data_IF_893383879671
#
_entry.id   IF_893383879671
#
_cell.length_a   1.000
_cell.length_b   1.000
_cell.length_c   1.000
_cell.angle_alpha   90.00
_cell.angle_beta   90.00
_cell.angle_gamma   90.00
#
_symmetry.space_group_name_H-M   'P 1'
#
loop_
_entity.id
_entity.type
_entity.pdbx_description
1 polymer ?
#
# COMPACT_ATOMS: atom_id res chain seq x y z
N UNK A 1 -14.93 75.72 28.64
CA UNK A 1 -14.99 75.04 27.29
C UNK A 1 -14.03 73.93 27.20
N UNK A 2 -14.48 72.58 27.82
CA UNK A 2 -13.33 71.93 28.11
C UNK A 2 -13.68 70.77 27.00
N UNK A 3 -12.90 70.39 25.93
CA UNK A 3 -12.56 69.59 25.18
C UNK A 3 -11.92 68.19 26.06
N UNK A 4 -13.08 66.74 25.79
CA UNK A 4 -12.50 65.77 26.19
C UNK A 4 -12.33 65.25 24.84
N UNK A 5 -10.98 64.73 25.35
CA UNK A 5 -9.87 63.92 24.78
C UNK A 5 -10.37 62.06 24.42
N UNK A 6 -11.20 61.28 23.65
CA UNK A 6 -11.63 60.31 23.96
C UNK A 6 -10.34 59.26 23.32
N UNK A 7 -9.61 58.94 24.27
CA UNK A 7 -8.57 57.05 24.36
C UNK A 7 -9.11 56.28 24.04
N UNK A 8 -8.52 55.47 22.25
CA UNK A 8 -8.92 54.83 21.86
C UNK A 8 -7.97 53.37 22.79
N UNK A 9 -8.41 52.75 23.37
CA UNK A 9 -7.85 51.65 24.16
C UNK A 9 -7.68 50.70 22.81
N UNK A 10 -6.20 50.49 22.40
CA UNK A 10 -5.88 49.61 21.59
C UNK A 10 -5.88 47.96 21.98
N UNK A 11 -7.03 47.48 21.56
CA UNK A 11 -7.41 45.75 22.08
C UNK A 11 -5.66 45.39 21.40
N UNK A 12 -4.47 44.51 22.12
CA UNK A 12 -3.95 43.92 21.76
C UNK A 12 -4.56 42.24 21.91
N UNK A 13 -3.83 41.88 20.68
CA UNK A 13 -4.41 40.70 20.60
C UNK A 13 -3.71 39.23 21.22
N UNK A 14 -4.49 38.67 21.70
CA UNK A 14 -4.83 37.90 23.17
C UNK A 14 -3.63 36.46 22.31
N UNK A 15 -2.75 36.18 23.34
CA UNK A 15 -1.52 35.42 23.28
C UNK A 15 -2.51 33.90 22.95
N UNK A 16 -3.47 33.90 23.15
CA UNK A 16 -3.93 32.08 22.55
C UNK A 16 -3.87 32.27 21.06
N UNK A 17 -4.11 33.60 20.16
CA UNK A 17 -4.27 33.49 18.45
C UNK A 17 -2.59 33.27 17.99
N UNK A 18 -1.37 33.01 18.69
CA UNK A 18 -0.30 32.56 18.33
C UNK A 18 -0.09 31.42 18.23
N UNK A 19 -0.54 30.41 18.92
CA UNK A 19 -0.24 28.92 19.42
C UNK A 19 -0.94 28.28 17.85
N UNK A 20 -1.96 28.96 17.24
CA UNK A 20 -2.87 27.96 16.43
C UNK A 20 -2.02 28.10 14.68
N UNK A 21 -0.91 28.73 14.73
CA UNK A 21 -0.29 28.85 13.44
C UNK A 21 1.11 28.18 13.19
N UNK A 22 1.89 27.24 14.29
CA UNK A 22 3.16 26.57 14.25
C UNK A 22 2.65 25.36 13.42
N UNK A 23 2.62 25.25 12.04
CA UNK A 23 2.10 24.18 11.38
C UNK A 23 3.41 23.34 11.38
N UNK A 24 3.03 21.98 11.71
CA UNK A 24 4.03 21.19 11.87
C UNK A 24 4.79 20.93 10.75
N UNK A 25 6.32 21.10 10.98
CA UNK A 25 7.00 21.25 10.10
C UNK A 25 7.01 19.96 9.66
N UNK A 26 5.81 19.18 8.60
CA UNK A 26 5.80 18.10 7.72
C UNK A 26 7.47 17.95 6.34
N UNK A 27 7.96 17.21 7.44
CA UNK A 27 9.34 16.69 7.08
C UNK A 27 9.06 16.07 5.14
N UNK A 28 9.78 17.00 4.24
CA UNK A 28 9.53 16.34 2.71
C UNK A 28 10.13 15.55 2.85
N UNK A 29 9.50 13.92 2.27
CA UNK A 29 9.75 12.99 2.12
C UNK A 29 10.26 12.64 1.08
N UNK A 30 11.59 12.34 1.03
CA UNK A 30 12.70 12.17 -0.27
C UNK A 30 12.23 11.20 -1.45
N UNK A 31 12.43 11.66 -2.84
CA UNK A 31 12.05 11.04 -4.13
C UNK A 31 12.53 9.23 -3.79
N UNK A 32 11.46 8.35 -3.98
CA UNK A 32 11.64 6.53 -3.68
C UNK A 32 12.39 6.49 -5.38
N UNK A 33 14.27 6.69 -4.67
CA UNK A 33 14.52 6.25 -6.20
C UNK A 33 14.69 4.59 -6.69
N UNK A 34 14.64 4.57 -7.65
CA UNK A 34 14.50 2.74 -7.85
C UNK A 34 16.35 2.20 -8.06
N UNK A 35 16.69 1.35 -7.48
CA UNK A 35 17.83 0.38 -7.61
C UNK A 35 17.75 -0.64 -8.34
N UNK A 36 19.07 -1.56 -8.68
CA UNK A 36 19.18 -2.76 -9.10
C UNK A 36 19.42 -3.51 -7.79
N UNK A 37 18.90 -3.37 -6.39
CA UNK A 37 18.71 -3.97 -5.52
C UNK A 37 17.38 -4.28 -5.20
N UNK A 38 16.93 -2.64 -5.28
CA UNK A 38 14.90 -2.95 -5.31
C UNK A 38 14.73 -3.57 -6.13
N UNK A 39 15.04 -3.73 -7.42
CA UNK A 39 14.46 -4.45 -8.51
C UNK A 39 14.53 -6.11 -8.58
N UNK A 40 15.60 -6.66 -7.75
CA UNK A 40 16.02 -7.80 -7.56
C UNK A 40 15.13 -8.31 -6.39
N UNK A 41 15.21 -7.54 -5.44
CA UNK A 41 13.92 -7.57 -4.12
C UNK A 41 13.01 -8.06 -4.76
N UNK A 42 12.63 -7.07 -5.50
CA UNK A 42 11.06 -7.41 -6.15
C UNK A 42 10.81 -8.93 -6.66
N UNK A 43 11.44 -8.90 -7.53
CA UNK A 43 11.72 -10.32 -8.33
C UNK A 43 11.96 -11.47 -7.39
N UNK A 44 12.76 -11.79 -6.28
CA UNK A 44 12.65 -12.38 -5.33
C UNK A 44 11.51 -12.30 -4.24
N UNK A 45 10.74 -11.73 -4.08
CA UNK A 45 9.05 -11.75 -3.83
C UNK A 45 8.12 -12.04 -4.29
N UNK A 46 8.09 -11.71 -5.81
CA UNK A 46 7.05 -11.98 -7.03
C UNK A 46 7.54 -13.68 -6.62
N UNK A 47 8.77 -14.28 -6.87
CA UNK A 47 8.89 -15.79 -7.05
C UNK A 47 8.84 -16.45 -5.52
N UNK A 48 8.66 -15.63 -4.48
CA UNK A 48 8.56 -16.74 -3.53
C UNK A 48 6.64 -16.13 -3.12
N UNK A 49 5.78 -15.20 -3.87
CA UNK A 49 4.81 -15.81 -4.16
C UNK A 49 3.73 -16.55 -4.75
N UNK A 50 4.78 -17.19 -5.84
CA UNK A 50 4.69 -18.31 -6.72
C UNK A 50 4.23 -17.83 -7.92
N UNK A 51 4.67 -16.27 -8.42
CA UNK A 51 4.41 -15.29 -9.90
C UNK A 51 5.16 -15.81 -10.92
N UNK A 52 4.63 -16.84 -11.51
CA UNK A 52 5.19 -16.71 -12.50
C UNK A 52 5.69 -15.79 -13.63
N UNK A 53 6.17 -15.56 -14.73
CA UNK A 53 6.46 -14.43 -15.71
C UNK A 53 4.92 -14.96 -16.89
N UNK A 54 4.37 -14.13 -17.44
CA UNK A 54 3.95 -13.96 -18.71
C UNK A 54 4.58 -13.76 -19.48
N UNK A 55 4.29 -15.02 -20.91
CA UNK A 55 5.38 -14.86 -21.38
C UNK A 55 4.54 -14.59 -22.77
N UNK A 56 3.82 -14.64 -23.43
CA UNK A 56 3.20 -13.98 -24.34
C UNK A 56 1.88 -13.79 -24.23
N UNK A 57 0.87 -12.97 -25.73
CA UNK A 57 -0.19 -12.98 -25.61
C UNK A 57 -1.54 -13.87 -25.55
N UNK A 58 -1.04 -15.12 -25.63
CA UNK A 58 -1.81 -16.66 -25.28
C UNK A 58 -1.69 -16.72 -23.94
N UNK A 59 -0.88 -17.10 -23.36
CA UNK A 59 -0.37 -17.02 -21.81
C UNK A 59 -1.33 -15.61 -21.04
N UNK A 60 -1.31 -14.72 -21.50
CA UNK A 60 -1.65 -13.78 -20.94
C UNK A 60 -3.24 -13.78 -20.40
N UNK A 61 -3.80 -14.27 -22.37
CA UNK A 61 -5.41 -14.36 -22.46
C UNK A 61 -5.54 -15.71 -21.43
N UNK A 62 -4.95 -16.96 -21.18
CA UNK A 62 -5.21 -18.24 -20.22
C UNK A 62 -5.24 -17.85 -18.75
N UNK A 63 -4.42 -16.59 -18.60
CA UNK A 63 -4.30 -16.26 -16.88
C UNK A 63 -5.53 -15.33 -16.64
N UNK A 64 -5.81 -15.01 -17.67
CA UNK A 64 -7.44 -14.11 -17.68
C UNK A 64 -8.53 -14.99 -17.72
N UNK A 65 -8.67 -15.66 -18.46
CA UNK A 65 -9.78 -17.26 -18.44
C UNK A 65 -9.94 -17.63 -17.26
N UNK A 66 -8.15 -17.72 -16.44
CA UNK A 66 -8.97 -18.25 -15.40
C UNK A 66 -8.71 -17.88 -14.10
N UNK A 67 -9.06 -16.43 -14.30
CA UNK A 67 -9.29 -15.57 -12.89
C UNK A 67 -7.64 -14.94 -12.38
N UNK A 68 -6.94 -15.19 -12.65
CA UNK A 68 -5.62 -15.15 -11.99
C UNK A 68 -5.32 -13.48 -12.39
N UNK A 69 -5.90 -12.67 -13.88
CA UNK A 69 -5.57 -10.97 -14.11
C UNK A 69 -7.47 -11.19 -13.91
N UNK A 70 -7.43 -10.12 -13.09
CA UNK A 70 -8.57 -9.16 -13.74
C UNK A 70 -8.52 -7.98 -13.97
N UNK A 71 -9.60 -6.98 -14.50
CA UNK A 71 -8.96 -6.11 -15.18
C UNK A 71 -8.97 -5.13 -14.04
N UNK A 72 -7.60 -3.87 -14.50
CA UNK A 72 -7.82 -2.48 -13.55
C UNK A 72 -8.99 -2.46 -13.36
N UNK A 73 -9.30 -1.80 -12.22
CA UNK A 73 -10.75 -1.01 -11.64
C UNK A 73 -10.74 0.41 -11.85
N UNK A 74 -11.73 0.81 -12.44
CA UNK A 74 -11.89 2.41 -13.18
C UNK A 74 -13.35 2.92 -12.07
N UNK A 75 -13.19 4.39 -11.64
CA UNK A 75 -14.07 4.78 -10.83
C UNK A 75 -13.77 6.34 -11.06
N UNK A 76 -15.06 7.13 -10.65
CA UNK A 76 -14.70 8.64 -10.51
C UNK A 76 -12.86 8.86 -9.44
N UNK A 77 -12.59 8.09 -8.98
CA UNK A 77 -11.31 8.14 -8.13
C UNK A 77 -9.69 7.61 -8.92
N UNK A 78 -10.69 6.60 -10.12
CA UNK A 78 -9.52 5.93 -10.33
C UNK A 78 -9.87 5.78 -12.47
N UNK A 79 -8.86 6.05 -12.81
CA UNK A 79 -8.68 6.68 -14.60
C UNK A 79 -7.60 5.04 -14.70
N UNK A 80 -7.69 5.04 -16.29
CA UNK A 80 -6.58 4.39 -17.14
C UNK A 80 -6.44 4.72 -18.13
N UNK A 81 -4.55 5.19 -18.39
CA UNK A 81 -4.47 6.03 -19.48
C UNK A 81 -5.03 5.60 -20.40
N UNK A 82 -5.14 6.37 -21.61
CA UNK A 82 -5.82 6.02 -22.87
C UNK A 82 -4.85 5.43 -24.06
N UNK A 83 -3.59 5.88 -23.66
CA UNK A 83 -3.13 4.96 -24.75
C UNK A 83 -2.26 3.72 -24.28
N UNK A 84 -2.67 3.04 -22.56
CA UNK A 84 -2.19 1.68 -22.36
C UNK A 84 -3.69 0.87 -23.24
N UNK A 85 -2.54 -0.28 -23.94
CA UNK A 85 -3.77 -1.00 -24.64
C UNK A 85 -4.85 -2.04 -23.91
N UNK A 86 -5.75 -2.02 -24.76
CA UNK A 86 -6.52 -2.54 -23.78
C UNK A 86 -6.63 -3.76 -22.96
N UNK A 87 -5.79 -4.84 -23.78
CA UNK A 87 -4.91 -6.19 -23.75
C UNK A 87 -4.02 -6.05 -22.54
N UNK A 88 -3.36 -4.67 -22.07
CA UNK A 88 -2.86 -4.59 -21.15
C UNK A 88 -3.11 -4.22 -20.11
N UNK A 89 -4.37 -3.85 -19.64
CA UNK A 89 -5.33 -3.12 -18.45
C UNK A 89 -6.02 -4.23 -17.48
N UNK A 90 -5.04 -5.32 -17.23
CA UNK A 90 -4.83 -6.11 -15.91
C UNK A 90 -4.12 -6.32 -15.31
N UNK A 91 -4.41 -6.94 -13.96
CA UNK A 91 -3.44 -6.70 -13.29
C UNK A 91 -4.03 -7.81 -12.25
N UNK A 92 -3.06 -8.69 -10.80
CA UNK A 92 -3.31 -9.44 -10.04
C UNK A 92 -4.40 -8.95 -8.96
N UNK A 93 -5.62 -9.90 -8.52
CA UNK A 93 -6.55 -9.39 -7.99
C UNK A 93 -6.28 -8.47 -6.48
N UNK A 94 -5.18 -8.89 -5.71
CA UNK A 94 -4.60 -7.92 -5.08
C UNK A 94 -3.97 -6.67 -5.05
N UNK A 95 -3.92 -6.66 -6.36
CA UNK A 95 -3.42 -5.21 -7.07
C UNK A 95 -4.43 -4.98 -7.40
N UNK A 96 -5.23 -5.16 -8.09
CA UNK A 96 -6.68 -4.41 -8.34
C UNK A 96 -7.72 -4.04 -6.98
N UNK A 97 -7.54 -4.66 -5.88
CA UNK A 97 -7.62 -4.23 -4.23
C UNK A 97 -6.93 -2.99 -3.74
N UNK A 98 -5.52 -3.05 -4.00
CA UNK A 98 -4.54 -1.58 -3.73
C UNK A 98 -4.78 -0.53 -4.61
N UNK A 99 -5.12 -0.87 -5.91
CA UNK A 99 -5.59 0.58 -6.78
C UNK A 99 -6.89 0.97 -6.21
N UNK A 100 -8.01 0.24 -5.94
CA UNK A 100 -9.46 0.69 -5.30
C UNK A 100 -8.90 1.70 -4.13
N UNK A 101 -8.37 1.02 -3.11
CA UNK A 101 -8.23 1.44 -1.83
C UNK A 101 -7.32 2.92 -1.61
N UNK A 102 -6.22 2.67 -2.57
CA UNK A 102 -5.22 3.79 -3.11
C UNK A 102 -6.22 4.82 -3.58
N UNK A 103 -6.51 4.84 -4.21
CA UNK A 103 -7.48 6.26 -5.30
C UNK A 103 -8.67 6.22 -4.70
N UNK A 104 -9.27 5.59 -3.85
CA UNK A 104 -10.67 6.52 -2.71
C UNK A 104 -9.59 6.83 -1.63
N UNK A 105 -8.72 6.56 -1.38
CA UNK A 105 -8.34 7.24 -0.06
C UNK A 105 -7.53 8.59 -0.58
N UNK A 106 -7.23 8.79 -2.40
CA UNK A 106 -6.36 10.32 -2.41
C UNK A 106 -7.53 10.84 -3.26
N UNK A 107 -8.33 10.25 -3.48
CA UNK A 107 -9.95 11.12 -3.62
C UNK A 107 -10.56 11.93 -2.51
N UNK A 108 -10.35 10.82 -1.25
CA UNK A 108 -10.69 11.88 -0.35
C UNK A 108 -9.77 13.06 0.40
N UNK A 109 -8.85 13.04 -0.25
CA UNK A 109 -8.33 13.81 0.34
C UNK A 109 -7.94 15.06 -0.61
N UNK A 110 -8.09 14.77 -1.66
CA UNK A 110 -7.72 15.76 -2.88
C UNK A 110 -9.07 16.03 -3.82
N UNK A 111 -9.92 15.33 -3.68
CA UNK A 111 -11.33 15.12 -4.74
C UNK A 111 -10.73 15.02 -6.29
N UNK A 112 -9.75 14.33 -6.28
CA UNK A 112 -9.43 14.13 -7.59
C UNK A 112 -9.07 12.64 -7.74
N UNK A 113 -9.24 12.16 -9.10
CA UNK A 113 -8.48 10.79 -9.27
C UNK A 113 -7.38 10.59 -9.77
N UNK A 114 -6.79 9.57 -9.47
CA UNK A 114 -5.19 8.99 -10.16
C UNK A 114 -5.47 8.38 -11.25
N UNK A 115 -4.66 8.08 -12.39
CA UNK A 115 -4.31 7.06 -13.41
C UNK A 115 -3.11 6.47 -13.16
N UNK A 116 -3.79 5.47 -13.93
CA UNK A 116 -2.90 4.19 -14.04
C UNK A 116 -2.30 4.12 -15.42
N UNK A 117 -0.85 4.52 -15.97
CA UNK A 117 -0.07 4.83 -16.81
C UNK A 117 0.39 3.07 -17.11
N UNK A 118 0.46 2.18 -16.38
CA UNK A 118 0.94 0.76 -16.89
C UNK A 118 0.90 -0.22 -16.26
N UNK A 119 0.24 -1.38 -16.48
CA UNK A 119 0.12 -2.38 -15.77
C UNK A 119 0.76 -3.91 -16.44
N UNK A 120 0.33 -5.08 -16.52
CA UNK A 120 0.51 -6.08 -17.21
C UNK A 120 1.23 -5.76 -18.32
N UNK A 121 2.33 -6.51 -18.53
CA UNK A 121 3.24 -7.00 -19.59
C UNK A 121 3.55 -8.51 -19.69
N UNK A 122 3.96 -9.09 -21.16
CA UNK A 122 4.62 -10.04 -21.43
C UNK A 122 5.42 -10.07 -21.35
N UNK A 123 6.50 -11.03 -21.54
CA UNK A 123 8.02 -10.93 -21.77
C UNK A 123 8.41 -10.49 -23.36
N UNK A 124 7.39 -11.41 -23.68
CA UNK A 124 7.42 -10.99 -25.29
C UNK A 124 7.33 -9.08 -25.89
N UNK A 125 6.30 -8.73 -24.56
CA UNK A 125 5.85 -7.10 -24.99
C UNK A 125 6.90 -6.42 -24.47
N UNK A 126 7.50 -7.01 -23.04
CA UNK A 126 8.99 -6.14 -22.76
C UNK A 126 9.99 -6.33 -23.81
N UNK A 127 9.92 -7.71 -24.10
CA UNK A 127 11.74 -7.23 -25.14
C UNK A 127 11.13 -6.43 -26.28
N UNK A 128 10.40 -6.13 -26.96
CA UNK A 128 9.77 -5.12 -27.31
C UNK A 128 9.90 -3.77 -27.53
N UNK A 129 9.58 -3.25 -26.09
CA UNK A 129 10.05 -2.15 -25.28
C UNK A 129 11.01 -1.84 -25.28
N UNK A 130 12.09 -2.80 -24.76
CA UNK A 130 13.54 -2.98 -24.76
C UNK A 130 13.90 -2.19 -26.34
N UNK A 131 14.02 -2.83 -27.13
CA UNK A 131 14.18 -2.14 -28.97
C UNK A 131 13.57 -1.22 -29.71
N UNK A 132 12.82 0.04 -28.49
CA UNK A 132 12.62 1.52 -28.39
C UNK A 132 12.30 2.34 -27.32
N UNK A 133 12.64 2.05 -26.85
CA UNK A 133 13.13 2.09 -25.63
C UNK A 133 14.46 1.60 -24.11
N UNK A 134 16.01 2.45 -24.63
CA UNK A 134 16.79 1.69 -23.73
C UNK A 134 16.82 1.90 -22.58
N UNK A 135 16.19 2.38 -21.73
CA UNK A 135 16.10 2.67 -20.17
C UNK A 135 15.19 1.27 -19.91
N UNK A 136 13.94 0.87 -20.69
CA UNK A 136 13.59 -0.06 -20.07
C UNK A 136 14.25 -1.29 -19.44
N UNK A 137 13.86 -1.82 -18.64
CA UNK A 137 13.98 -2.95 -17.46
C UNK A 137 14.44 -4.41 -18.34
N UNK A 138 15.51 -5.37 -18.03
CA UNK A 138 14.97 -6.41 -18.65
C UNK A 138 13.84 -7.23 -18.88
N UNK A 139 14.02 -7.84 -19.91
CA UNK A 139 12.70 -9.23 -20.03
C UNK A 139 12.62 -10.48 -19.34
N UNK A 140 14.11 -10.69 -19.39
CA UNK A 140 14.71 -11.92 -18.36
C UNK A 140 15.74 -11.69 -17.37
N UNK A 141 16.11 -12.49 -16.72
CA UNK A 141 17.36 -12.63 -15.23
C UNK A 141 16.24 -12.33 -14.27
N UNK A 142 16.80 -11.95 -13.24
CA UNK A 142 16.97 -11.99 -12.19
C UNK A 142 16.59 -9.94 -11.57
N UNK A 143 16.89 -9.40 -13.10
CA UNK A 143 16.73 -7.90 -12.96
C UNK A 143 15.17 -7.71 -14.04
N UNK A 144 14.74 -8.77 -14.37
CA UNK A 144 13.69 -8.83 -15.21
C UNK A 144 12.17 -7.56 -14.86
N UNK A 145 11.78 -7.19 -15.48
CA UNK A 145 10.48 -6.28 -15.04
C UNK A 145 9.72 -6.77 -14.28
N UNK A 146 9.55 -6.55 -13.32
CA UNK A 146 7.94 -7.06 -12.46
C UNK A 146 6.88 -6.66 -13.42
N UNK A 147 6.35 -6.16 -13.88
CA UNK A 147 5.20 -6.26 -14.97
C UNK A 147 5.05 -7.39 -15.48
N UNK A 148 6.08 -8.35 -15.77
CA UNK A 148 5.80 -9.39 -16.67
C UNK A 148 5.09 -10.75 -15.41
N UNK A 149 4.65 -9.87 -14.34
CA UNK A 149 4.24 -10.87 -13.82
C UNK A 149 2.59 -10.76 -13.33
N UNK A 150 1.82 -9.83 -13.60
CA UNK A 150 0.73 -9.05 -13.40
C UNK A 150 0.65 -8.41 -12.11
N UNK A 151 1.78 -8.28 -10.68
CA UNK A 151 1.33 -7.38 -9.61
C UNK A 151 1.80 -6.17 -9.88
N UNK A 152 2.80 -5.62 -10.68
CA UNK A 152 3.37 -4.46 -10.51
C UNK A 152 2.02 -3.48 -11.49
N UNK A 153 2.30 -2.14 -11.07
CA UNK A 153 1.30 -1.19 -12.02
C UNK A 153 2.63 0.12 -11.71
N UNK A 154 2.22 1.31 -12.73
CA UNK A 154 2.62 2.45 -12.63
C UNK A 154 1.37 3.14 -12.34
N UNK A 155 1.83 4.12 -11.56
CA UNK A 155 0.72 5.28 -11.39
C UNK A 155 1.21 6.34 -11.50
N UNK A 156 1.14 7.06 -12.71
CA UNK A 156 1.17 8.72 -13.35
C UNK A 156 1.20 9.40 -12.51
N UNK A 157 2.41 9.95 -12.33
CA UNK A 157 2.45 11.97 -11.27
C UNK A 157 2.98 12.96 -12.08
N UNK A 158 2.58 12.57 -13.57
CA UNK A 158 2.11 14.06 -14.23
C UNK A 158 0.60 14.68 -13.90
N UNK A 159 0.75 15.89 -13.78
CA UNK A 159 -0.54 16.74 -12.95
C UNK A 159 -0.89 16.52 -11.13
N UNK A 160 -0.18 15.66 -10.87
CA UNK A 160 -0.32 15.54 -9.59
C UNK A 160 0.98 17.12 -8.81
N UNK A 161 -0.18 17.37 -8.05
CA UNK A 161 0.63 19.01 -7.14
C UNK A 161 1.92 18.11 -5.99
N UNK A 162 2.79 18.72 -5.95
CA UNK A 162 3.49 18.75 -4.94
C UNK A 162 3.36 18.02 -3.75
N UNK A 163 2.11 17.92 -3.55
CA UNK A 163 0.89 17.58 -1.84
C UNK A 163 1.02 16.02 -2.29
N UNK A 164 -0.27 16.03 -3.03
CA UNK A 164 -0.35 15.01 -3.75
C UNK A 164 0.83 13.80 -3.62
N UNK A 165 2.23 14.65 -4.23
CA UNK A 165 3.38 13.55 -4.22
C UNK A 165 3.74 13.13 -3.19
N UNK A 166 3.94 13.91 -2.40
CA UNK A 166 4.23 13.04 -0.71
C UNK A 166 3.49 12.80 -0.19
N UNK A 167 2.30 13.10 -0.19
CA UNK A 167 1.06 12.40 0.50
C UNK A 167 1.12 10.68 0.02
N UNK A 168 1.76 10.57 -1.33
CA UNK A 168 1.71 9.43 -2.06
C UNK A 168 3.07 9.00 -1.67
N UNK A 169 4.06 9.11 -1.46
CA UNK A 169 5.15 9.11 -1.33
C UNK A 169 4.90 8.68 0.38
N UNK A 170 3.85 9.10 1.37
CA UNK A 170 4.24 8.93 2.62
C UNK A 170 3.25 7.52 2.87
N UNK A 171 2.33 7.01 1.67
CA UNK A 171 1.27 5.97 1.56
C UNK A 171 2.16 4.95 1.47
N UNK A 172 2.80 4.93 0.27
CA UNK A 172 3.09 4.04 -0.57
C UNK A 172 4.47 3.66 0.79
N UNK A 173 5.34 4.09 1.20
CA UNK A 173 6.40 4.11 1.99
C UNK A 173 5.72 3.32 2.88
N UNK A 174 4.69 3.69 3.80
CA UNK A 174 4.16 2.87 4.80
C UNK A 174 3.32 1.11 4.50
N UNK A 175 3.31 1.22 3.12
CA UNK A 175 2.65 -0.05 2.77
C UNK A 175 3.96 -0.89 2.44
N UNK A 176 5.17 -0.06 2.12
CA UNK A 176 6.58 -0.79 1.97
C UNK A 176 7.16 -1.47 2.88
N UNK A 177 7.24 -0.17 4.47
CA UNK A 177 7.52 -0.63 5.38
C UNK A 177 7.06 -1.91 6.04
N UNK A 178 5.81 -2.33 5.52
CA UNK A 178 4.43 -3.26 6.40
C UNK A 178 5.08 -4.98 5.35
N UNK A 179 5.71 -4.63 4.04
CA UNK A 179 6.13 -5.64 3.41
C UNK A 179 4.80 -5.75 2.68
N UNK A 180 4.29 -5.08 1.95
CA UNK A 180 2.78 -5.42 1.24
C UNK A 180 2.86 -5.08 -0.22
N UNK A 181 3.97 -4.31 -0.41
CA UNK A 181 4.34 -3.76 -1.45
C UNK A 181 5.77 -3.31 -1.58
N UNK A 182 6.48 -2.90 -2.88
CA UNK A 182 7.58 -2.51 -3.15
C UNK A 182 7.39 -1.07 -4.34
N UNK A 183 7.85 -0.10 -4.13
CA UNK A 183 7.37 1.43 -4.70
C UNK A 183 8.60 2.15 -5.03
N UNK A 184 8.85 2.14 -6.35
CA UNK A 184 10.21 3.27 -6.89
C UNK A 184 9.30 4.13 -7.56
N UNK A 185 10.39 5.42 -7.84
CA UNK A 185 9.81 6.54 -8.72
C UNK A 185 10.57 6.68 -9.96
N UNK A 186 10.04 6.69 -10.86
CA UNK A 186 10.74 7.02 -12.14
C UNK A 186 10.51 8.66 -12.72
N UNK A 187 11.70 8.20 -13.06
CA UNK A 187 11.61 10.21 -13.14
C UNK A 187 11.41 10.63 -14.96
N UNK A 188 11.90 9.64 -15.61
CA UNK A 188 11.78 9.97 -17.17
C UNK A 188 10.29 9.65 -17.09
N UNK A 189 9.58 8.93 -16.84
CA UNK A 189 8.38 8.44 -17.51
C UNK A 189 7.46 8.89 -16.25
N UNK A 190 7.89 9.86 -15.30
CA UNK A 190 6.52 10.61 -14.16
C UNK A 190 5.87 9.37 -13.97
N UNK A 191 6.25 8.30 -12.89
CA UNK A 191 5.61 7.34 -12.46
C UNK A 191 5.84 6.74 -11.22
N UNK A 192 4.70 6.31 -10.32
CA UNK A 192 5.87 5.44 -9.00
C UNK A 192 5.27 4.34 -9.71
N UNK A 193 6.27 3.58 -9.45
CA UNK A 193 6.14 1.89 -10.04
C UNK A 193 6.09 1.28 -8.56
N UNK A 194 5.03 0.61 -9.03
CA UNK A 194 4.69 -0.38 -7.70
C UNK A 194 4.15 -1.47 -7.96
N UNK A 195 5.40 -2.36 -7.07
CA UNK A 195 5.02 -3.86 -7.11
C UNK A 195 3.74 -4.47 -5.96
N UNK A 196 2.70 -4.66 -5.99
CA UNK A 196 2.12 -5.31 -4.80
C UNK A 196 1.94 -7.08 -4.56
N UNK A 197 2.56 -7.05 -3.37
CA UNK A 197 2.95 -8.58 -3.16
C UNK A 197 1.28 -9.44 -2.33
N UNK A 198 1.03 -10.63 -2.91
CA UNK A 198 -0.29 -11.18 -2.45
C UNK A 198 -0.47 -11.03 -1.02
N UNK A 199 0.48 -10.68 0.19
CA UNK A 199 0.61 -10.58 1.41
C UNK A 199 -0.61 -9.32 1.20
N UNK A 200 -0.89 -8.25 0.23
CA UNK A 200 -1.59 -7.01 0.58
C UNK A 200 -2.94 -7.35 0.90
N UNK A 201 -3.74 -8.53 0.06
CA UNK A 201 -4.64 -9.19 0.27
C UNK A 201 -4.99 -10.46 1.59
N UNK A 202 -3.99 -10.62 2.67
CA UNK A 202 -4.18 -11.44 3.63
C UNK A 202 -4.99 -10.01 4.52
N UNK A 203 -5.87 -11.21 4.99
CA UNK A 203 -6.59 -10.32 6.03
C UNK A 203 -5.83 -9.54 7.46
N UNK A 204 -5.45 -8.49 7.66
CA UNK A 204 -5.17 -8.66 8.85
C UNK A 204 -4.95 -9.42 10.15
N UNK A 205 -4.51 -10.31 10.25
CA UNK A 205 -4.00 -11.31 11.70
C UNK A 205 -4.31 -10.15 12.60
N UNK A 206 -5.95 -10.04 13.38
CA UNK A 206 -5.73 -9.52 14.66
C UNK A 206 -5.22 -9.94 15.44
N UNK A 207 -3.45 -9.66 16.20
CA UNK A 207 -2.80 -9.75 17.26
C UNK A 207 -4.33 -10.02 18.09
N UNK A 208 -4.99 -11.20 18.78
CA UNK A 208 -5.22 -11.14 19.87
C UNK A 208 -4.54 -10.66 21.11
N UNK A 209 -4.50 -9.26 21.81
CA UNK A 209 -3.69 -9.00 22.69
C UNK A 209 -4.51 -10.40 23.60
N UNK A 210 -3.43 -10.89 24.13
CA UNK A 210 -3.60 -11.94 25.33
C UNK A 210 -4.17 -11.37 26.41
N UNK A 211 -5.64 -11.14 26.73
CA UNK A 211 -5.76 -10.99 28.04
C UNK A 211 -5.07 -12.44 28.95
N UNK A 212 -4.30 -12.22 29.72
CA UNK A 212 -3.50 -12.77 31.28
C UNK A 212 -5.17 -12.97 31.83
N UNK A 213 -5.53 -14.49 32.08
CA UNK A 213 -6.60 -14.80 33.02
C UNK A 213 -5.81 -14.05 34.66
N UNK A 214 -6.48 -13.00 34.77
CA UNK A 214 -6.51 -12.50 36.12
C UNK A 214 -6.90 -13.57 37.16
N UNK A 215 -5.90 -14.51 37.68
CA UNK A 215 -5.91 -15.35 38.88
C UNK A 215 -6.60 -15.02 39.63
N UNK A 216 -7.99 -15.46 39.92
CA UNK A 216 -8.79 -15.08 41.38
C UNK A 216 -7.85 -15.52 42.59
N UNK A 217 -7.99 -14.86 43.71
CA UNK A 217 -7.22 -16.25 44.50
C UNK A 217 -8.34 -16.60 45.60
N UNK A 218 -8.38 -17.88 45.69
CA UNK A 218 -9.20 -18.52 46.25
C UNK A 218 -8.76 -18.97 47.49
N UNK A 219 -10.10 -18.35 48.95
CA UNK A 219 -10.29 -18.35 49.98
C UNK A 219 -10.15 -19.62 50.76
N UNK A 220 -9.23 -20.15 50.98
CA UNK A 220 -8.63 -21.22 52.09
C UNK A 220 -10.52 -21.00 53.14
N UNK A 221 -11.17 -21.80 53.01
CA UNK A 221 -11.93 -21.65 54.55
C UNK A 221 -11.62 -23.39 54.99
N UNK A 222 -11.39 -23.71 55.84
CA UNK A 222 -10.99 -25.03 56.71
C UNK A 222 -12.03 -25.52 57.74
N UNK A 223 -12.12 -26.60 57.26
CA UNK A 223 -13.52 -27.37 58.04
C UNK A 223 -13.43 -28.85 58.82
N UNK A 224 -12.74 -29.28 59.60
CA UNK A 224 -12.43 -30.37 60.02
C UNK A 224 -13.82 -31.12 60.47
N UNK A 225 -13.62 -32.70 59.98
CA UNK A 225 -13.87 -33.90 61.54
C UNK A 225 -14.25 -34.98 60.59
N UNK A 226 -13.57 -35.87 60.78
CA UNK A 226 -13.54 -37.03 61.82
C UNK A 226 -14.64 -38.14 60.86
N UNK A 227 -14.15 -39.42 60.87
CA UNK A 227 -15.20 -40.75 61.64
C UNK A 227 -14.79 -41.80 60.33
N UNK A 228 -14.14 -42.86 61.09
CA UNK A 228 -14.58 -44.26 61.11
C UNK A 228 -14.68 -45.08 59.67
N UNK A 229 -14.14 -45.90 59.29
CA UNK A 229 -14.03 -47.36 59.62
C UNK A 229 -15.22 -48.15 58.74
N UNK A 230 -14.36 -49.30 58.08
CA UNK A 230 -14.88 -50.61 57.89
C UNK A 230 -15.02 -50.97 56.33
N UNK A 231 -14.50 -51.83 55.89
CA UNK A 231 -14.36 -53.13 56.07
C UNK A 231 -14.93 -54.18 54.90
N UNK A 232 -14.26 -55.11 54.15
CA UNK A 232 -14.46 -56.23 53.79
C UNK A 232 -14.46 -56.07 52.12
N UNK A 233 -13.50 -56.84 51.29
CA UNK A 233 -13.72 -58.16 51.33
C UNK A 233 -14.49 -58.53 50.16
N UNK A 234 -14.01 -59.37 49.02
CA UNK A 234 -14.44 -60.17 48.36
C UNK A 234 -14.93 -60.40 46.88
N UNK A 235 -13.82 -61.22 46.58
CA UNK A 235 -14.24 -62.26 44.93
C UNK A 235 -13.65 -61.95 43.82
#
# INVERSE_FOLDING_TARGET
MASETNRIESDAPSALSEVALRGTRVTPIAPLRGSMASLVRQNEKTDADHLERIENDEDLRDRIARGMLVPVPTSSALTINENLPADRRYCRPWTARFLTEIARAHATQFHRPIEVSSAVRTVDYQKRLIGVNGNAAAAEGDIVSPHVTGATVDIAKGGLSVREVYWMRSRLLALQNQGKLDVEEEFQQACFHITVYKSYAAPRSIQSKHRHPVATPVSAVGGSTTGSEEDTAGE
#
